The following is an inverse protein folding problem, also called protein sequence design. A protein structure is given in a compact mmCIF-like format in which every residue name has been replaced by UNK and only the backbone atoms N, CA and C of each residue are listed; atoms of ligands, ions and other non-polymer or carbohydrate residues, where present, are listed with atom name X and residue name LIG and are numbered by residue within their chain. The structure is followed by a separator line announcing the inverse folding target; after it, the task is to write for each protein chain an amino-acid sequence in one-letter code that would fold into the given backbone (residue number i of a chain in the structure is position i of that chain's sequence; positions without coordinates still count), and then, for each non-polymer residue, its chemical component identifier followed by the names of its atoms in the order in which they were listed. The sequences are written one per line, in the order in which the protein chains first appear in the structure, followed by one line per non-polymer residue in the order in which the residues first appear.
data_IF_208909868869
#
_entry.id   IF_208909868869
#
_cell.length_a   1.000
_cell.length_b   1.000
_cell.length_c   1.000
_cell.angle_alpha   90.00
_cell.angle_beta   90.00
_cell.angle_gamma   90.00
#
_symmetry.space_group_name_H-M   'P 1'
#
loop_
_entity.id
_entity.type
_entity.pdbx_description
1 polymer ?
#
# COMPACT_ATOMS: atom_id res chain seq x y z
N UNK A 1 -20.86 -24.85 -5.92
CA UNK A 1 -21.50 -25.80 -6.29
C UNK A 1 -21.17 -27.10 -7.08
N UNK A 2 -21.52 -28.84 -6.43
CA UNK A 2 -21.31 -29.34 -7.30
C UNK A 2 -21.79 -29.53 -8.62
N UNK A 3 -20.81 -29.74 -9.21
CA UNK A 3 -21.61 -30.67 -11.03
C UNK A 3 -21.62 -32.22 -10.79
N UNK A 4 -22.61 -32.72 -11.32
CA UNK A 4 -22.58 -33.83 -11.26
C UNK A 4 -22.38 -34.56 -12.70
N UNK A 5 -21.15 -35.57 -13.26
CA UNK A 5 -20.90 -35.69 -14.66
C UNK A 5 -21.07 -37.43 -14.15
N UNK A 6 -22.30 -38.18 -15.23
CA UNK A 6 -22.87 -39.20 -14.89
C UNK A 6 -21.79 -40.89 -14.40
N UNK A 7 -20.54 -40.92 -14.51
CA UNK A 7 -19.47 -42.02 -13.94
C UNK A 7 -18.47 -41.21 -12.48
N UNK A 8 -18.60 -39.72 -12.29
CA UNK A 8 -18.05 -39.58 -11.19
C UNK A 8 -18.10 -38.27 -10.68
N UNK A 9 -18.61 -38.42 -9.05
CA UNK A 9 -18.62 -37.79 -8.11
C UNK A 9 -17.49 -37.06 -7.71
N UNK A 10 -17.25 -35.73 -7.99
CA UNK A 10 -16.24 -34.84 -8.03
C UNK A 10 -16.62 -33.45 -6.97
N UNK A 11 -15.75 -33.09 -6.48
CA UNK A 11 -16.69 -31.49 -5.99
C UNK A 11 -15.37 -30.52 -6.51
N UNK A 12 -16.01 -29.71 -6.64
CA UNK A 12 -15.57 -28.29 -7.10
C UNK A 12 -15.60 -27.13 -6.64
N UNK A 13 -14.57 -26.30 -6.28
CA UNK A 13 -14.42 -25.31 -5.07
C UNK A 13 -13.93 -24.54 -6.56
N UNK A 14 -15.55 -23.46 -5.82
CA UNK A 14 -15.47 -21.80 -6.76
C UNK A 14 -15.38 -20.69 -5.62
N UNK A 15 -15.15 -19.60 -5.86
CA UNK A 15 -15.76 -18.30 -4.97
C UNK A 15 -16.98 -17.89 -5.34
N UNK A 16 -17.53 -17.74 -4.38
CA UNK A 16 -18.76 -17.05 -4.37
C UNK A 16 -18.72 -15.52 -3.93
N UNK A 17 -17.58 -15.21 -3.54
CA UNK A 17 -16.93 -13.71 -3.11
C UNK A 17 -15.17 -13.38 -3.39
N UNK A 18 -14.80 -12.45 -3.85
CA UNK A 18 -13.66 -12.12 -3.62
C UNK A 18 -12.61 -12.32 -2.50
N UNK A 19 -11.56 -12.94 -2.83
CA UNK A 19 -10.76 -13.19 -0.65
C UNK A 19 -10.23 -11.58 -1.56
N UNK A 20 -9.86 -11.29 -0.07
CA UNK A 20 -8.83 -10.21 0.29
C UNK A 20 -7.85 -11.00 1.33
N UNK A 21 -6.55 -10.19 1.26
CA UNK A 21 -5.40 -10.87 1.87
C UNK A 21 -5.44 -9.84 3.20
N UNK A 22 -6.00 -8.40 2.56
CA UNK A 22 -6.41 -7.74 3.97
C UNK A 22 -6.87 -7.76 4.88
N UNK A 23 -8.04 -8.42 4.85
CA UNK A 23 -8.93 -8.86 5.56
C UNK A 23 -8.75 -10.04 6.19
N UNK A 24 -8.40 -11.13 4.98
CA UNK A 24 -7.59 -12.86 5.78
C UNK A 24 -6.92 -13.20 5.13
N UNK A 25 -5.71 -13.68 5.36
CA UNK A 25 -4.74 -14.39 4.78
C UNK A 25 -5.12 -15.74 4.56
N UNK A 26 -6.17 -16.93 5.39
CA UNK A 26 -6.37 -18.18 5.25
C UNK A 26 -7.61 -18.52 5.77
N UNK A 27 -8.19 -19.40 4.61
CA UNK A 27 -9.48 -19.86 4.72
C UNK A 27 -9.73 -20.84 4.79
N UNK A 28 -10.03 -21.47 6.30
CA UNK A 28 -10.15 -23.01 6.59
C UNK A 28 -11.51 -23.44 6.37
N UNK A 29 -11.36 -24.17 5.85
CA UNK A 29 -12.92 -25.42 5.20
C UNK A 29 -12.95 -26.60 5.56
N UNK A 30 -13.95 -27.29 5.80
CA UNK A 30 -14.04 -28.98 5.95
C UNK A 30 -14.87 -29.28 4.88
N UNK A 31 -14.89 -30.16 4.35
CA UNK A 31 -15.52 -31.55 3.09
C UNK A 31 -15.58 -32.43 4.00
N UNK A 32 -17.07 -32.64 3.87
CA UNK A 32 -17.65 -33.63 4.61
C UNK A 32 -18.07 -34.52 3.64
N UNK A 33 -17.95 -35.73 3.59
CA UNK A 33 -19.06 -36.63 2.37
C UNK A 33 -19.63 -37.52 3.81
N UNK A 34 -20.95 -38.01 2.85
CA UNK A 34 -21.74 -38.58 3.21
C UNK A 34 -22.07 -40.07 2.43
N UNK A 35 -21.71 -40.92 3.20
CA UNK A 35 -22.58 -42.66 2.25
C UNK A 35 -23.92 -42.94 2.30
N UNK A 36 -24.36 -43.62 1.43
CA UNK A 36 -26.04 -43.65 1.10
C UNK A 36 -26.44 -45.39 1.89
N UNK A 37 -25.40 -45.44 3.21
CA UNK A 37 -25.35 -46.63 4.05
C UNK A 37 -26.58 -46.05 5.14
N UNK A 38 -27.19 -47.65 5.80
CA UNK A 38 -27.71 -47.09 6.93
C UNK A 38 -27.62 -48.25 7.94
N UNK A 39 -27.23 -47.91 9.13
CA UNK A 39 -26.86 -46.34 9.28
C UNK A 39 -25.83 -45.51 8.69
N UNK A 40 -26.00 -44.54 7.78
CA UNK A 40 -24.86 -43.56 6.82
C UNK A 40 -23.58 -43.53 7.64
N UNK A 41 -22.73 -43.36 7.20
CA UNK A 41 -21.35 -42.98 7.60
C UNK A 41 -20.61 -41.51 6.73
N UNK A 42 -19.67 -40.90 7.71
CA UNK A 42 -19.02 -39.56 6.90
C UNK A 42 -17.72 -39.94 7.10
N UNK A 43 -17.27 -39.30 6.29
CA UNK A 43 -15.69 -38.78 6.21
C UNK A 43 -15.55 -37.15 6.21
N UNK A 44 -14.34 -36.65 6.46
CA UNK A 44 -14.22 -35.21 6.55
C UNK A 44 -12.90 -35.11 5.62
N UNK A 45 -12.62 -33.99 5.56
CA UNK A 45 -10.66 -33.65 4.76
C UNK A 45 -11.44 -32.52 5.30
N UNK A 46 -9.76 -31.49 5.60
CA UNK A 46 -9.93 -30.36 5.93
C UNK A 46 -8.79 -29.54 4.54
N UNK A 47 -9.50 -28.04 4.23
CA UNK A 47 -8.68 -27.61 3.05
C UNK A 47 -8.37 -26.49 3.28
N UNK A 48 -7.13 -25.98 3.45
CA UNK A 48 -6.42 -25.01 4.19
C UNK A 48 -6.02 -23.74 2.28
N UNK A 49 -6.86 -23.31 2.53
CA UNK A 49 -6.78 -22.30 1.08
C UNK A 49 -6.16 -20.96 1.49
N UNK A 50 -4.45 -20.31 1.05
CA UNK A 50 -3.70 -19.38 1.34
C UNK A 50 -3.90 -18.31 0.72
N UNK A 51 -4.62 -17.15 0.68
CA UNK A 51 -4.60 -16.06 0.26
C UNK A 51 -3.22 -15.51 -0.15
N UNK A 52 -2.79 -15.01 -1.42
CA UNK A 52 -1.56 -13.84 -1.86
C UNK A 52 -1.90 -12.80 -2.00
N UNK A 53 -1.03 -12.70 -1.37
CA UNK A 53 -1.26 -10.31 -1.70
C UNK A 53 -1.01 -10.17 -2.97
N UNK A 54 -1.82 -9.33 -3.43
CA UNK A 54 -1.77 -8.75 -4.43
C UNK A 54 -2.09 -6.99 -4.25
N UNK A 55 -1.00 -6.47 -5.15
CA UNK A 55 -0.83 -5.10 -5.11
C UNK A 55 -1.75 -3.87 -5.73
N UNK A 56 -2.92 -4.26 -5.08
CA UNK A 56 -4.25 -3.42 -4.74
C UNK A 56 -4.59 -2.22 -4.25
N UNK A 57 -3.66 -2.20 -2.81
CA UNK A 57 -3.68 -1.04 -2.11
C UNK A 57 -2.65 -0.13 -2.43
N UNK A 58 -2.99 1.33 -2.73
CA UNK A 58 -2.00 2.57 -3.07
C UNK A 58 -1.77 2.79 -2.01
N UNK A 59 -0.16 4.00 -1.85
CA UNK A 59 0.10 4.34 -1.03
C UNK A 59 -0.86 5.46 -0.21
N UNK A 60 -0.98 5.66 0.53
CA UNK A 60 -2.21 6.54 1.41
C UNK A 60 -0.97 7.33 2.75
N UNK A 61 -1.15 8.96 2.06
CA UNK A 61 -0.51 9.58 2.66
C UNK A 61 -1.47 10.07 4.07
N UNK A 62 -0.38 10.75 4.90
CA UNK A 62 -1.21 11.02 6.33
C UNK A 62 -1.90 12.55 6.14
N UNK A 63 -1.45 13.44 5.16
CA UNK A 63 -2.27 14.66 4.94
C UNK A 63 -2.36 14.56 3.62
N UNK A 64 -3.30 15.13 3.07
CA UNK A 64 -3.24 15.58 1.25
C UNK A 64 -2.76 16.76 1.60
N UNK A 65 -2.48 17.70 2.31
CA UNK A 65 -2.01 19.15 2.16
C UNK A 65 -0.96 18.94 3.48
N UNK A 66 -0.03 19.48 3.36
CA UNK A 66 1.14 19.65 5.05
C UNK A 66 1.13 21.46 4.46
N UNK A 67 1.04 21.84 5.61
CA UNK A 67 1.58 23.34 5.84
C UNK A 67 2.64 23.39 6.78
N UNK A 68 3.41 24.57 6.41
CA UNK A 68 4.64 24.88 7.34
C UNK A 68 5.08 26.44 7.17
N UNK A 69 5.75 26.11 8.45
CA UNK A 69 6.66 27.77 8.64
C UNK A 69 7.89 27.71 8.72
N UNK A 70 8.76 27.94 7.81
CA UNK A 70 9.85 27.85 7.49
C UNK A 70 10.94 29.51 7.72
N UNK A 71 12.09 29.51 8.91
CA UNK A 71 12.72 30.65 9.37
C UNK A 71 13.80 30.88 7.59
N UNK A 72 13.72 32.07 7.36
CA UNK A 72 14.69 31.87 6.29
C UNK A 72 16.08 31.63 6.36
N UNK A 73 16.12 32.13 7.88
CA UNK A 73 17.67 32.38 8.12
C UNK A 73 18.27 30.73 8.82
N UNK A 74 16.82 29.97 8.48
CA UNK A 74 17.44 28.19 8.81
C UNK A 74 18.80 27.44 7.99
N UNK A 75 19.38 26.77 8.89
CA UNK A 75 20.30 26.49 8.25
C UNK A 75 20.59 25.62 7.13
N UNK A 76 21.40 25.37 6.28
CA UNK A 76 21.37 23.95 5.42
C UNK A 76 21.74 22.69 5.72
N UNK A 77 20.71 22.04 5.86
CA UNK A 77 20.52 20.52 6.54
C UNK A 77 19.53 20.27 7.42
N UNK A 78 19.24 21.95 7.82
CA UNK A 78 17.50 22.03 8.19
C UNK A 78 16.51 20.86 8.24
N UNK A 79 15.98 20.05 9.63
CA UNK A 79 14.72 19.49 8.81
C UNK A 79 13.25 20.28 8.38
N UNK A 80 12.96 20.34 7.65
CA UNK A 80 11.77 20.83 7.13
C UNK A 80 10.43 20.16 7.31
N UNK A 81 10.08 18.99 7.17
CA UNK A 81 8.89 18.39 7.53
C UNK A 81 9.65 16.85 6.73
N UNK A 82 8.62 15.70 7.86
CA UNK A 82 8.79 14.21 7.73
C UNK A 82 7.22 13.87 7.26
N UNK A 83 7.48 14.01 5.45
CA UNK A 83 5.61 13.19 4.90
C UNK A 83 5.83 11.91 5.51
N UNK A 84 4.34 11.49 5.30
CA UNK A 84 4.46 9.68 5.92
C UNK A 84 3.28 9.60 4.99
N UNK A 85 3.33 8.32 4.22
CA UNK A 85 2.36 7.35 3.55
C UNK A 85 2.59 6.04 4.03
N UNK A 86 1.47 5.17 4.52
CA UNK A 86 1.39 4.16 4.94
C UNK A 86 0.60 2.72 3.36
N UNK A 87 0.83 2.21 3.15
CA UNK A 87 0.22 0.88 2.09
C UNK A 87 0.01 -0.05 3.10
N UNK A 88 -1.01 -0.78 2.52
CA UNK A 88 -1.48 -2.28 3.25
C UNK A 88 -1.10 -3.48 2.56
N UNK A 89 -0.57 -3.29 1.43
CA UNK A 89 0.03 -4.69 1.18
C UNK A 89 1.21 -4.90 1.72
N UNK A 90 1.85 -6.58 1.58
CA UNK A 90 2.64 -7.00 2.32
C UNK A 90 3.81 -7.11 1.51
N UNK A 91 4.91 -7.07 1.89
CA UNK A 91 6.56 -6.91 1.47
C UNK A 91 6.62 -5.98 0.68
N UNK A 92 7.17 -6.17 -0.59
CA UNK A 92 7.28 -4.98 -1.55
C UNK A 92 5.94 -4.92 -2.23
N UNK A 93 4.54 -5.02 -1.74
CA UNK A 93 3.87 -4.27 -2.90
C UNK A 93 3.31 -3.32 -1.50
N UNK A 94 3.59 -3.53 -0.35
CA UNK A 94 4.10 -2.39 0.68
C UNK A 94 5.19 -1.48 0.86
N UNK A 95 5.94 -1.46 0.42
CA UNK A 95 7.32 -1.05 0.03
C UNK A 95 7.31 0.82 -0.31
N UNK A 96 7.01 1.65 0.41
CA UNK A 96 7.08 3.04 -0.40
C UNK A 96 8.09 3.54 -0.13
N UNK A 97 8.42 4.06 -1.83
CA UNK A 97 9.69 5.19 -2.25
C UNK A 97 9.26 6.56 -2.23
N UNK A 98 9.79 7.80 -1.96
CA UNK A 98 8.98 9.26 -1.83
C UNK A 98 10.07 9.54 -3.09
N UNK A 99 9.13 10.97 -3.95
CA UNK A 99 10.15 11.15 -4.76
C UNK A 99 9.07 12.94 -5.42
N UNK A 100 10.24 13.76 -5.56
CA UNK A 100 9.33 14.99 -6.22
C UNK A 100 8.19 14.62 -7.35
N UNK A 101 7.43 14.97 -7.66
CA UNK A 101 6.37 14.97 -8.42
C UNK A 101 6.06 16.03 -9.35
N UNK A 102 5.58 17.32 -8.98
CA UNK A 102 5.53 18.78 -9.37
C UNK A 102 6.03 19.58 -8.09
N UNK A 103 7.37 20.28 -8.92
CA UNK A 103 7.96 20.95 -8.05
C UNK A 103 8.78 22.44 -8.98
N UNK A 104 8.74 23.38 -8.48
CA UNK A 104 9.32 24.74 -9.68
C UNK A 104 10.68 24.71 -9.11
N UNK A 105 11.48 24.77 -10.22
CA UNK A 105 13.13 24.54 -10.57
C UNK A 105 14.16 25.37 -8.95
N UNK A 106 12.99 26.22 -8.78
CA UNK A 106 13.69 27.18 -7.60
C UNK A 106 13.85 26.44 -6.27
N UNK A 107 12.39 25.64 -6.06
CA UNK A 107 12.12 25.35 -5.35
C UNK A 107 12.85 23.61 -5.06
N UNK A 108 13.36 22.93 -6.30
CA UNK A 108 14.02 21.82 -6.24
C UNK A 108 15.91 21.91 -6.70
N UNK A 109 16.34 23.31 -6.29
CA UNK A 109 17.66 23.79 -5.45
C UNK A 109 17.48 23.96 -4.27
N UNK A 110 16.52 24.22 -3.91
CA UNK A 110 16.09 24.61 -2.26
C UNK A 110 16.22 23.68 -1.16
N UNK A 111 15.67 22.32 -1.69
CA UNK A 111 15.12 21.37 -1.03
C UNK A 111 15.50 19.87 -1.48
N UNK A 112 16.10 18.52 -0.36
CA UNK A 112 16.04 17.74 -0.56
C UNK A 112 14.98 16.73 -0.09
N UNK A 113 15.21 15.54 -0.64
CA UNK A 113 13.86 14.82 0.15
C UNK A 113 14.49 13.32 0.00
N UNK A 114 14.40 13.08 1.24
CA UNK A 114 14.88 11.57 1.44
C UNK A 114 13.81 10.67 0.84
N UNK A 115 14.67 9.22 0.23
CA UNK A 115 13.58 8.78 -0.52
C UNK A 115 12.93 7.71 -0.01
N UNK A 116 13.67 6.79 0.97
CA UNK A 116 12.76 6.51 1.87
C UNK A 116 11.95 6.50 3.15
N UNK A 117 12.33 7.95 4.05
CA UNK A 117 11.79 7.54 4.49
C UNK A 117 10.87 9.18 5.01
N UNK A 118 11.02 9.64 3.86
CA UNK A 118 10.07 10.76 3.25
C UNK A 118 10.90 12.34 4.00
N UNK A 119 11.81 12.41 4.80
CA UNK A 119 11.87 13.34 5.60
C UNK A 119 12.81 14.32 4.23
N UNK A 120 12.10 15.92 4.22
CA UNK A 120 12.94 17.13 3.84
C UNK A 120 13.84 17.90 4.27
N UNK A 121 14.79 18.31 3.78
CA UNK A 121 15.89 18.94 4.09
C UNK A 121 15.83 20.33 3.61
N UNK A 122 16.63 21.45 4.36
CA UNK A 122 17.08 22.32 3.39
C UNK A 122 18.86 22.08 2.59
N UNK A 123 18.34 22.27 1.29
CA UNK A 123 19.74 22.21 0.72
C UNK A 123 20.14 23.02 0.33
N UNK A 124 19.60 24.74 0.02
CA UNK A 124 20.78 25.72 -0.24
C UNK A 124 19.37 27.01 0.54
N UNK A 125 20.34 27.98 1.37
CA UNK A 125 20.27 28.96 1.72
C UNK A 125 18.28 29.53 1.03
N UNK A 126 17.59 29.56 2.06
CA UNK A 126 16.12 30.48 1.90
C UNK A 126 16.63 31.56 2.19
N UNK A 127 15.75 32.81 0.91
CA UNK A 127 15.63 34.30 0.92
C UNK A 127 13.90 34.49 0.90
N UNK A 128 13.36 34.81 1.60
CA UNK A 128 12.14 35.30 1.85
C UNK A 128 11.80 36.31 0.65
N UNK A 129 12.50 37.37 0.61
CA UNK A 129 12.67 38.39 -0.44
C UNK A 129 12.54 37.51 -1.60
N UNK A 130 13.27 36.86 -2.20
CA UNK A 130 13.40 35.75 -3.01
C UNK A 130 12.35 35.22 -4.09
N UNK A 131 11.84 34.47 -2.65
CA UNK A 131 10.58 32.90 -2.66
C UNK A 131 9.66 33.23 -1.87
N UNK A 132 8.60 34.04 -1.17
CA UNK A 132 7.92 34.10 0.23
C UNK A 132 7.15 32.44 0.39
N UNK A 133 6.81 31.87 -0.93
CA UNK A 133 6.26 30.85 -0.49
C UNK A 133 6.72 29.38 -1.78
N UNK A 134 6.68 28.31 -1.11
CA UNK A 134 6.88 27.18 -1.81
C UNK A 134 6.20 25.88 -1.95
N UNK A 135 5.56 25.43 -3.45
CA UNK A 135 4.64 24.51 -3.27
C UNK A 135 5.67 23.31 -3.82
N UNK A 136 5.51 22.43 -3.11
CA UNK A 136 6.34 20.86 -3.25
C UNK A 136 5.24 19.14 -3.45
N UNK A 137 5.03 19.61 -4.44
CA UNK A 137 3.87 18.04 -5.08
C UNK A 137 5.07 16.64 -4.23
N UNK A 138 4.57 16.16 -3.85
CA UNK A 138 5.43 14.61 -3.11
C UNK A 138 4.43 13.52 -3.82
N UNK A 139 5.49 12.72 -4.70
CA UNK A 139 4.76 11.61 -5.13
C UNK A 139 5.61 10.12 -3.88
N UNK A 140 4.32 9.29 -3.35
CA UNK A 140 4.66 8.14 -2.61
C UNK A 140 4.17 7.19 -3.80
N UNK A 141 5.66 5.97 -3.84
CA UNK A 141 5.08 4.78 -5.02
C UNK A 141 5.54 3.73 -4.29
N UNK A 142 5.37 2.57 -4.45
CA UNK A 142 5.61 1.50 -3.83
C UNK A 142 6.07 0.32 -4.77
N UNK A 143 6.33 -0.89 -4.45
CA UNK A 143 7.24 -2.00 -4.83
C UNK A 143 6.17 -2.27 -6.18
N UNK A 144 4.96 -2.39 -6.08
CA UNK A 144 4.38 -3.09 -7.16
C UNK A 144 3.80 -1.68 -8.32
N UNK A 145 3.76 -0.90 -7.95
CA UNK A 145 4.15 0.42 -9.03
C UNK A 145 2.99 1.52 -8.84
N UNK A 146 1.96 1.16 -7.67
CA UNK A 146 0.64 2.01 -7.50
C UNK A 146 1.50 3.34 -6.46
N UNK A 147 0.71 4.57 -6.71
CA UNK A 147 1.23 5.65 -6.72
C UNK A 147 0.06 6.78 -5.66
N UNK A 148 0.38 7.71 -4.84
CA UNK A 148 -0.32 8.33 -4.75
C UNK A 148 0.65 9.73 -4.37
N UNK A 149 -0.27 10.97 -4.34
CA UNK A 149 0.41 12.07 -4.15
C UNK A 149 -0.03 12.91 -2.97
N UNK A 150 1.33 13.76 -2.80
CA UNK A 150 0.41 15.25 -1.73
C UNK A 150 1.12 16.28 -2.22
N UNK A 151 0.85 17.57 -1.67
CA UNK A 151 1.23 18.68 -1.66
C UNK A 151 1.71 19.10 -0.05
N UNK A 152 2.57 20.31 -0.40
CA UNK A 152 3.62 20.88 0.67
C UNK A 152 3.30 22.02 0.78
#
# INVERSE_FOLDING_TARGET
ITKQDSLNKYAELVLEKQLDHESETTVSLTLTALDGGNPAKTGTAKIQITVIDANDNPPVFSQKVYKISLKENASKGSTVIQVKATDKDEGSNGQINYSFSNIADNAHQKFDLHPENGLITIHEQLDFEETEKYIIGIKARDGGGLVTHCNI
#
